data_IF_830687174951
#
_entry.id   IF_830687174951
#
_cell.length_a   1.000
_cell.length_b   1.000
_cell.length_c   1.000
_cell.angle_alpha   90.00
_cell.angle_beta   90.00
_cell.angle_gamma   90.00
#
_symmetry.space_group_name_H-M   'P 1'
#
loop_
_entity.id
_entity.type
_entity.pdbx_description
1 polymer ?
#
# COMPACT_ATOMS: atom_id res chain seq x y z
N UNK A 1 5.14 -13.02 4.33
CA UNK A 1 4.48 -11.49 3.88
C UNK A 1 3.63 -10.59 4.49
N UNK A 2 4.32 -9.28 5.36
CA UNK A 2 3.52 -8.47 5.81
C UNK A 2 3.37 -7.63 4.52
N UNK A 3 2.52 -6.50 4.88
CA UNK A 3 2.40 -5.37 4.40
C UNK A 3 2.24 -4.49 5.69
N UNK A 4 2.13 -3.35 6.12
CA UNK A 4 1.50 -1.90 6.98
C UNK A 4 1.19 -1.76 6.20
N UNK A 5 0.13 -1.13 5.89
CA UNK A 5 -0.60 -0.30 4.71
C UNK A 5 -0.89 1.56 5.71
N UNK A 6 -0.33 2.42 4.87
CA UNK A 6 -1.27 3.64 5.38
C UNK A 6 -1.98 4.37 4.21
N UNK A 7 -2.96 4.77 4.58
CA UNK A 7 -3.69 5.66 3.82
C UNK A 7 -3.07 6.62 3.81
N UNK A 8 -3.05 7.18 2.82
CA UNK A 8 -2.10 8.89 2.78
C UNK A 8 -3.26 9.88 1.54
N UNK A 9 -2.63 10.95 1.77
CA UNK A 9 -2.98 12.08 0.70
C UNK A 9 -1.55 12.33 -0.21
N UNK A 10 -0.72 12.01 0.16
CA UNK A 10 0.69 12.06 -0.69
C UNK A 10 1.60 11.17 -0.03
N UNK A 11 2.79 10.51 -0.53
CA UNK A 11 3.89 10.30 -0.38
C UNK A 11 4.93 10.27 -1.11
N UNK A 12 6.26 9.95 -0.65
CA UNK A 12 7.88 9.89 -1.44
C UNK A 12 8.60 9.38 -1.05
N UNK A 13 9.18 8.48 -1.58
CA UNK A 13 10.74 8.04 -1.44
C UNK A 13 12.09 9.18 -1.60
N UNK A 14 12.99 9.15 -0.70
CA UNK A 14 14.05 10.29 -1.21
C UNK A 14 15.72 9.72 -0.76
N UNK A 15 16.32 9.37 -2.33
CA UNK A 15 17.78 8.57 -1.84
C UNK A 15 18.62 9.74 -1.93
N UNK A 16 19.58 9.90 -1.06
CA UNK A 16 20.49 11.26 -0.84
C UNK A 16 20.31 12.68 -1.40
N UNK A 17 18.71 13.00 -0.89
CA UNK A 17 18.60 14.18 -1.14
C UNK A 17 17.80 14.45 -2.64
N UNK A 18 17.76 13.28 -3.70
CA UNK A 18 16.82 13.13 -4.76
C UNK A 18 15.58 12.27 -4.45
N UNK A 19 14.53 12.84 -5.32
CA UNK A 19 13.05 11.82 -4.65
C UNK A 19 13.25 10.77 -5.62
N UNK A 20 13.09 9.47 -5.66
CA UNK A 20 12.90 8.55 -6.64
C UNK A 20 11.98 7.92 -7.04
N UNK A 21 10.53 8.70 -6.09
CA UNK A 21 9.50 8.09 -6.40
C UNK A 21 8.52 8.84 -5.36
N UNK A 22 7.21 9.11 -6.11
CA UNK A 22 6.02 9.84 -5.44
C UNK A 22 4.41 9.26 -5.19
N UNK A 23 3.46 9.35 -4.92
CA UNK A 23 2.10 8.99 -5.45
C UNK A 23 1.47 10.15 -4.59
N UNK A 24 0.59 10.72 -5.03
CA UNK A 24 -0.73 11.31 -4.82
C UNK A 24 -1.73 10.52 -3.40
N UNK A 25 -3.09 10.97 -3.63
CA UNK A 25 -3.62 10.05 -2.67
C UNK A 25 -3.66 8.86 -2.72
N UNK A 26 -3.36 7.49 -2.17
CA UNK A 26 -3.02 5.97 -2.36
C UNK A 26 -2.70 5.59 -1.02
N UNK A 27 -2.25 4.55 -0.97
CA UNK A 27 -1.68 3.54 -0.32
C UNK A 27 -0.28 3.78 -0.13
N UNK A 28 0.53 4.22 0.83
CA UNK A 28 1.98 3.67 1.02
C UNK A 28 1.74 2.18 1.84
N UNK A 29 2.54 1.72 1.46
CA UNK A 29 2.82 0.03 1.54
C UNK A 29 4.59 -0.17 2.28
N UNK A 30 4.59 -0.48 3.76
CA UNK A 30 5.71 -0.92 4.02
C UNK A 30 5.82 -2.64 3.83
N UNK A 31 6.63 -3.19 3.33
CA UNK A 31 6.51 -4.49 2.87
C UNK A 31 7.35 -5.39 3.59
N UNK A 32 7.22 -6.16 4.52
CA UNK A 32 8.26 -7.12 4.96
C UNK A 32 8.48 -8.70 4.51
N UNK A 33 9.39 -9.11 4.15
CA UNK A 33 9.24 -10.54 3.32
C UNK A 33 9.93 -11.43 4.60
N UNK A 34 9.21 -12.71 4.77
CA UNK A 34 9.56 -13.64 5.87
C UNK A 34 10.51 -14.56 4.92
N UNK A 35 10.97 -15.44 5.80
CA UNK A 35 11.95 -16.57 5.02
C UNK A 35 11.18 -17.82 3.98
N UNK A 36 9.98 -17.81 4.27
CA UNK A 36 8.93 -18.71 4.00
C UNK A 36 8.13 -18.45 2.76
N UNK A 37 8.83 -17.17 2.43
CA UNK A 37 7.07 -15.98 1.56
C UNK A 37 8.27 -16.53 -0.13
N UNK A 38 6.45 -17.11 -0.97
CA UNK A 38 7.20 -17.10 -2.22
C UNK A 38 6.38 -16.24 -2.75
N UNK A 39 6.05 -16.67 -4.68
CA UNK A 39 4.48 -16.10 -5.62
C UNK A 39 3.44 -16.29 -4.21
N UNK A 40 3.06 -17.19 -4.52
CA UNK A 40 1.92 -17.33 -4.19
C UNK A 40 1.25 -16.00 -2.81
N UNK A 41 2.06 -16.01 -1.85
CA UNK A 41 2.42 -15.39 -0.77
C UNK A 41 1.83 -13.34 -1.19
N UNK A 42 2.88 -13.67 -2.21
CA UNK A 42 2.90 -12.18 -3.00
C UNK A 42 1.74 -11.81 -3.60
N UNK A 43 1.34 -12.49 -4.05
CA UNK A 43 0.03 -12.59 -5.28
C UNK A 43 -1.06 -12.51 -3.93
N UNK A 44 -1.24 -13.26 -2.71
CA UNK A 44 -2.57 -12.63 -1.69
C UNK A 44 -1.97 -11.47 -1.07
N UNK A 45 -0.94 -10.77 -1.14
CA UNK A 45 -0.93 -9.68 -0.53
C UNK A 45 -0.94 -8.91 -1.69
N UNK A 46 -1.00 -8.48 -2.66
CA UNK A 46 -1.20 -7.96 -4.00
C UNK A 46 -2.48 -7.92 -4.36
N UNK A 47 -3.60 -9.09 -4.25
CA UNK A 47 -4.86 -8.92 -4.23
C UNK A 47 -5.83 -8.29 -2.58
N UNK A 48 -4.91 -8.78 -1.63
CA UNK A 48 -5.42 -7.89 -0.41
C UNK A 48 -5.64 -6.32 -0.49
N UNK A 49 -4.27 -5.70 -1.26
CA UNK A 49 -3.71 -4.73 -1.40
C UNK A 49 -4.96 -3.99 -2.37
N UNK A 50 -4.87 -4.45 -3.11
CA UNK A 50 -5.73 -3.86 -4.29
C UNK A 50 -7.74 -3.92 -4.32
N UNK A 51 -7.77 -4.88 -2.77
CA UNK A 51 -8.83 -4.82 -2.54
C UNK A 51 -9.79 -4.33 -1.43
N UNK A 52 -8.46 -3.78 -0.42
CA UNK A 52 -9.19 -3.36 0.95
C UNK A 52 -9.54 -1.89 0.82
N UNK A 53 -10.85 -2.16 1.52
CA UNK A 53 -11.05 -0.80 1.56
C UNK A 53 -11.53 0.28 2.63
N UNK A 54 -10.12 1.03 2.52
CA UNK A 54 -9.77 2.20 3.21
C UNK A 54 -10.27 3.68 2.63
N UNK A 55 -10.76 3.73 1.29
CA UNK A 55 -10.78 4.54 1.07
C UNK A 55 -12.38 4.99 1.23
N UNK A 56 -12.90 6.46 1.32
CA UNK A 56 -14.46 6.82 1.67
C UNK A 56 -15.05 6.77 0.34
N UNK A 57 -16.46 6.59 0.72
CA UNK A 57 -17.15 7.29 -0.54
C UNK A 57 -17.76 8.28 -0.76
N UNK A 58 -18.72 8.28 -1.33
CA UNK A 58 -19.58 9.55 -1.85
C UNK A 58 -20.05 10.24 -0.31
N UNK A 59 -20.49 9.06 1.07
CA UNK A 59 -21.23 9.18 2.08
C UNK A 59 -20.14 9.39 3.30
N UNK A 60 -18.96 9.37 2.69
CA UNK A 60 -17.62 9.56 3.39
C UNK A 60 -17.17 8.13 4.61
N UNK A 61 -18.16 7.21 4.32
CA UNK A 61 -18.22 5.78 4.74
C UNK A 61 -16.94 5.02 3.96
N UNK A 62 -15.94 3.80 4.46
CA UNK A 62 -14.82 3.02 4.32
C UNK A 62 -15.12 1.79 2.82
N UNK A 63 -15.94 2.21 2.04
CA UNK A 63 -16.44 1.46 1.39
C UNK A 63 -15.28 1.11 0.08
N UNK A 64 -14.62 2.21 -0.27
CA UNK A 64 -13.81 1.79 -1.86
C UNK A 64 -12.30 1.55 -1.59
N UNK A 65 -11.67 0.94 -2.27
CA UNK A 65 -10.57 0.14 -2.64
C UNK A 65 -9.65 1.15 -3.47
#
# INVERSE_FOLDING_TARGET
MIGLLQRVSQASVTVDGREVGAIGRGLLVLVGVERDDGEAQADRLLERLLSYRVFPDAEGRMNLS
#
